data_IF_832658012265
#
_entry.id   IF_832658012265
#
_cell.length_a   1.000
_cell.length_b   1.000
_cell.length_c   1.000
_cell.angle_alpha   90.00
_cell.angle_beta   90.00
_cell.angle_gamma   90.00
#
_symmetry.space_group_name_H-M   'P 1'
#
loop_
_entity.id
_entity.type
_entity.pdbx_description
1 polymer ?
#
# COMPACT_ATOMS: atom_id res chain seq x y z
N UNK A 1 -90.35 1.76 7.22
CA UNK A 1 -89.68 1.97 6.17
C UNK A 1 -89.15 3.45 6.47
N UNK A 2 -87.28 3.09 6.62
CA UNK A 2 -86.70 4.18 7.56
C UNK A 2 -86.45 5.41 6.51
N UNK A 3 -86.24 6.76 6.82
CA UNK A 3 -85.43 7.42 6.59
C UNK A 3 -84.70 8.34 7.86
N UNK A 4 -83.72 8.02 8.60
CA UNK A 4 -83.08 9.08 9.22
C UNK A 4 -81.29 8.83 9.37
N UNK A 5 -81.08 9.65 8.34
CA UNK A 5 -79.49 9.92 8.41
C UNK A 5 -78.70 11.27 8.91
N UNK A 6 -78.06 10.88 9.71
CA UNK A 6 -77.31 11.79 10.43
C UNK A 6 -76.40 11.87 9.61
N UNK A 7 -75.41 12.98 9.23
CA UNK A 7 -74.33 13.08 8.88
C UNK A 7 -73.19 13.15 9.77
N UNK A 8 -72.42 12.54 8.92
CA UNK A 8 -71.04 12.47 9.51
C UNK A 8 -69.93 12.71 8.01
N UNK A 9 -68.98 13.18 8.97
CA UNK A 9 -67.37 13.88 7.91
C UNK A 9 -67.59 15.26 7.42
N UNK A 10 -66.75 15.98 8.44
CA UNK A 10 -65.77 16.83 8.17
C UNK A 10 -64.39 16.69 9.15
N UNK A 11 -63.63 15.69 9.57
CA UNK A 11 -62.53 15.97 10.38
C UNK A 11 -61.18 15.57 10.10
N UNK A 12 -60.82 15.80 8.44
CA UNK A 12 -59.61 14.90 8.24
C UNK A 12 -58.50 16.25 7.81
N UNK A 13 -58.66 17.28 7.71
CA UNK A 13 -58.24 18.69 7.71
C UNK A 13 -57.04 19.18 8.96
N UNK A 14 -56.19 18.54 10.19
CA UNK A 14 -55.64 18.48 11.31
C UNK A 14 -54.48 17.60 10.93
N UNK A 15 -53.89 16.90 9.67
CA UNK A 15 -52.27 16.70 10.36
C UNK A 15 -51.59 17.78 10.50
N UNK A 16 -51.04 18.08 11.44
CA UNK A 16 -49.65 19.14 11.89
C UNK A 16 -48.51 18.76 10.87
N UNK A 17 -48.66 19.66 9.30
CA UNK A 17 -47.84 19.72 8.36
C UNK A 17 -46.23 20.52 9.51
N UNK A 18 -45.94 19.61 10.81
CA UNK A 18 -44.73 20.36 11.43
C UNK A 18 -44.20 18.85 11.41
N UNK A 19 -43.50 17.93 10.70
CA UNK A 19 -41.96 17.09 10.70
C UNK A 19 -41.45 17.71 9.23
N UNK A 20 -41.48 18.03 8.69
CA UNK A 20 -40.55 18.14 7.41
C UNK A 20 -39.71 19.17 8.05
N UNK A 21 -38.31 18.34 9.10
CA UNK A 21 -37.23 18.78 9.46
C UNK A 21 -36.41 19.41 8.25
N UNK A 22 -36.51 20.79 8.18
CA UNK A 22 -35.77 21.64 6.94
C UNK A 22 -34.36 21.81 7.68
N UNK A 23 -33.60 20.86 7.63
CA UNK A 23 -32.05 20.96 7.95
C UNK A 23 -31.13 20.88 6.62
N UNK A 24 -29.95 21.56 6.97
CA UNK A 24 -28.76 20.83 5.79
C UNK A 24 -28.77 19.02 5.38
N UNK A 25 -28.51 19.09 4.07
CA UNK A 25 -28.78 17.68 3.44
C UNK A 25 -27.15 18.23 2.39
N UNK A 26 -26.02 17.43 2.87
CA UNK A 26 -24.80 16.81 2.62
C UNK A 26 -24.67 15.84 1.52
N UNK A 27 -24.61 16.02 0.50
CA UNK A 27 -25.42 14.77 -0.29
C UNK A 27 -23.62 14.17 -0.43
N UNK A 28 -23.70 12.56 -0.94
CA UNK A 28 -22.78 11.78 -0.83
C UNK A 28 -21.23 12.51 -1.92
N UNK A 29 -21.81 13.44 -2.97
CA UNK A 29 -21.19 14.52 -3.83
C UNK A 29 -19.86 15.37 -2.40
N UNK A 30 -21.08 15.97 -1.73
CA UNK A 30 -20.73 17.59 -0.68
C UNK A 30 -19.14 16.56 0.07
N UNK A 31 -19.51 15.27 0.08
CA UNK A 31 -17.98 14.55 1.28
C UNK A 31 -17.08 13.91 0.00
N UNK A 32 -16.92 13.87 -1.20
CA UNK A 32 -16.04 13.37 -2.25
C UNK A 32 -15.32 14.67 -2.06
N UNK A 33 -13.95 15.19 -1.99
CA UNK A 33 -13.43 15.96 -2.70
C UNK A 33 -13.05 15.76 -4.15
N UNK A 34 -13.12 17.05 -4.83
CA UNK A 34 -12.73 16.51 -6.28
C UNK A 34 -10.99 16.06 -6.36
N UNK A 35 -11.41 15.40 -7.31
CA UNK A 35 -9.83 14.81 -7.42
C UNK A 35 -9.04 15.64 -7.63
N UNK A 36 -7.34 15.45 -7.97
CA UNK A 36 -6.50 16.44 -7.63
C UNK A 36 -6.12 17.23 -9.40
N UNK A 37 -7.12 16.01 -10.33
CA UNK A 37 -6.38 16.43 -11.48
C UNK A 37 -8.11 16.69 -12.02
N UNK A 38 -8.95 16.98 -11.10
CA UNK A 38 -10.36 17.62 -11.56
C UNK A 38 -10.40 19.18 -11.49
N UNK A 39 -8.94 19.92 -11.09
CA UNK A 39 -8.87 21.01 -10.20
C UNK A 39 -7.33 21.35 -11.47
N UNK A 40 -7.80 22.76 -12.04
CA UNK A 40 -6.42 23.69 -12.81
C UNK A 40 -6.02 24.33 -11.43
N UNK A 41 -4.84 23.72 -10.88
CA UNK A 41 -4.12 23.71 -10.02
C UNK A 41 -2.42 22.39 -9.44
N UNK A 42 -2.27 23.18 -8.20
CA UNK A 42 -1.13 22.07 -8.14
C UNK A 42 -1.98 21.22 -7.15
N UNK A 43 -1.38 19.92 -6.97
CA UNK A 43 -3.02 19.04 -6.19
C UNK A 43 -2.59 19.21 -4.81
N UNK A 44 -3.86 20.06 -4.06
CA UNK A 44 -3.67 19.85 -2.84
C UNK A 44 -5.09 18.42 -2.42
N UNK A 45 -3.81 17.87 -0.98
CA UNK A 45 -4.80 17.22 -0.66
C UNK A 45 -6.16 17.98 0.21
N UNK A 46 -7.15 17.20 0.12
CA UNK A 46 -8.55 18.06 1.14
C UNK A 46 -8.24 17.30 2.08
N UNK A 47 -8.35 18.65 3.07
CA UNK A 47 -8.64 18.22 4.24
C UNK A 47 -9.74 17.26 4.99
N UNK A 48 -9.13 15.82 5.16
CA UNK A 48 -10.82 14.98 5.14
C UNK A 48 -11.57 15.57 6.55
N UNK A 49 -12.78 15.46 6.49
CA UNK A 49 -13.66 16.21 7.46
C UNK A 49 -13.21 15.60 8.40
N UNK A 50 -13.66 16.00 9.95
CA UNK A 50 -13.70 15.56 10.92
C UNK A 50 -14.84 15.83 11.81
N UNK A 51 -14.88 14.92 12.90
CA UNK A 51 -16.35 15.11 13.90
C UNK A 51 -17.62 14.99 13.22
N UNK A 52 -18.66 15.75 13.43
CA UNK A 52 -20.25 15.42 12.94
C UNK A 52 -19.97 14.91 11.10
N UNK A 53 -19.31 16.13 10.70
CA UNK A 53 -19.26 16.06 9.14
C UNK A 53 -18.59 14.72 8.70
N UNK A 54 -17.59 14.29 9.44
CA UNK A 54 -17.30 13.00 8.88
C UNK A 54 -18.03 12.11 9.11
N UNK A 55 -18.56 11.92 10.71
CA UNK A 55 -19.73 11.17 10.21
C UNK A 55 -20.92 11.35 9.12
N UNK A 56 -21.39 12.17 8.99
CA UNK A 56 -22.61 12.21 7.89
C UNK A 56 -21.76 11.70 6.70
N UNK A 57 -20.15 11.92 5.78
CA UNK A 57 -19.83 11.46 5.08
C UNK A 57 -19.70 9.69 5.12
N UNK A 58 -19.35 9.47 6.21
CA UNK A 58 -18.83 7.73 6.40
C UNK A 58 -20.30 7.58 6.35
N UNK A 59 -21.40 7.29 6.81
CA UNK A 59 -22.82 7.01 6.97
C UNK A 59 -23.29 7.03 5.33
N UNK A 60 -22.75 8.16 4.74
CA UNK A 60 -23.33 8.59 3.31
C UNK A 60 -22.51 7.43 2.59
N UNK A 61 -21.14 7.45 2.55
CA UNK A 61 -20.48 7.44 1.71
C UNK A 61 -20.58 5.55 1.46
N UNK A 62 -20.45 4.79 2.81
CA UNK A 62 -20.95 3.35 3.40
C UNK A 62 -22.28 2.85 3.16
N UNK A 63 -23.20 3.83 3.17
CA UNK A 63 -24.85 3.40 3.40
C UNK A 63 -24.83 2.63 4.54
N UNK A 64 -24.14 2.45 5.66
CA UNK A 64 -24.68 2.22 7.17
C UNK A 64 -25.77 2.14 7.79
N UNK A 65 -26.30 2.92 7.41
CA UNK A 65 -27.63 3.10 7.56
C UNK A 65 -28.59 3.17 6.35
N UNK A 66 -29.75 2.38 6.28
CA UNK A 66 -30.51 2.33 4.96
C UNK A 66 -31.29 3.60 4.91
N UNK A 67 -31.68 4.60 5.72
CA UNK A 67 -32.44 5.70 5.48
C UNK A 67 -31.17 6.79 5.06
N UNK A 68 -29.65 6.77 5.37
CA UNK A 68 -28.74 7.74 5.11
C UNK A 68 -28.98 8.22 3.81
N UNK A 69 -29.28 7.87 2.74
CA UNK A 69 -28.92 8.55 1.56
C UNK A 69 -30.26 9.68 1.17
N UNK A 70 -31.32 9.66 1.84
CA UNK A 70 -32.38 10.99 1.32
C UNK A 70 -33.02 11.65 3.03
N UNK A 71 -31.93 11.13 4.49
CA UNK A 71 -32.10 11.61 5.44
C UNK A 71 -31.54 13.05 5.55
N UNK A 72 -32.20 14.25 6.09
CA UNK A 72 -31.55 15.31 6.37
C UNK A 72 -30.30 15.05 7.68
N UNK A 73 -29.41 15.88 7.21
CA UNK A 73 -28.01 15.76 8.60
C UNK A 73 -28.22 15.44 10.07
N UNK A 74 -29.65 15.86 10.05
CA UNK A 74 -29.63 16.29 11.47
C UNK A 74 -30.23 14.93 12.37
N UNK A 75 -31.28 14.42 11.09
CA UNK A 75 -31.58 13.00 11.68
C UNK A 75 -30.77 11.91 11.54
N UNK A 76 -29.58 12.12 10.71
CA UNK A 76 -28.31 11.15 10.53
C UNK A 76 -27.29 11.67 11.93
N UNK A 77 -27.56 13.08 12.45
CA UNK A 77 -26.93 13.09 13.57
C UNK A 77 -27.39 12.47 15.34
N UNK A 78 -28.33 12.85 15.38
CA UNK A 78 -29.54 12.17 16.09
C UNK A 78 -29.50 10.74 16.04
N UNK A 79 -29.47 9.91 15.18
CA UNK A 79 -29.29 8.88 15.07
C UNK A 79 -28.08 8.23 15.59
N UNK A 80 -26.86 9.06 15.17
CA UNK A 80 -25.71 8.50 15.17
C UNK A 80 -25.54 8.52 17.03
N UNK A 81 -25.96 9.49 17.48
CA UNK A 81 -25.80 10.23 19.28
C UNK A 81 -26.69 8.86 19.88
N UNK A 82 -27.96 8.47 19.59
CA UNK A 82 -28.95 7.69 20.33
C UNK A 82 -27.83 6.21 19.93
N UNK A 83 -27.16 6.00 18.59
CA UNK A 83 -26.46 4.63 18.35
C UNK A 83 -25.41 4.75 19.44
N UNK A 84 -24.28 5.68 19.82
CA UNK A 84 -23.46 5.99 20.61
C UNK A 84 -23.70 5.88 22.35
N UNK A 85 -25.17 6.55 22.39
CA UNK A 85 -25.48 6.01 23.64
C UNK A 85 -25.87 4.36 24.11
N UNK A 86 -26.47 3.75 23.07
CA UNK A 86 -26.15 2.34 23.31
C UNK A 86 -24.86 1.70 23.17
N UNK A 87 -24.07 1.91 22.47
CA UNK A 87 -22.96 1.68 22.37
C UNK A 87 -22.03 2.26 23.87
N UNK A 88 -22.06 3.17 24.19
CA UNK A 88 -21.50 3.50 25.85
C UNK A 88 -21.93 3.18 26.71
N UNK A 89 -23.30 2.80 26.90
CA UNK A 89 -24.05 1.66 27.54
C UNK A 89 -23.60 0.24 27.48
N UNK A 90 -22.96 -0.18 26.46
CA UNK A 90 -23.01 -1.89 25.76
C UNK A 90 -24.34 -2.81 26.75
N UNK A 91 -25.16 -2.37 26.73
CA UNK A 91 -26.38 -3.16 27.23
C UNK A 91 -26.53 -4.44 26.24
N UNK A 92 -26.22 -5.82 26.74
CA UNK A 92 -26.85 -6.61 25.37
C UNK A 92 -27.84 -7.06 25.19
N UNK A 93 -29.06 -6.41 26.19
CA UNK A 93 -30.52 -6.68 25.55
C UNK A 93 -30.68 -5.18 24.48
N UNK A 94 -29.81 -4.35 24.85
CA UNK A 94 -30.73 -2.87 23.87
C UNK A 94 -29.32 -3.16 22.34
N UNK A 95 -28.61 -3.69 22.59
CA UNK A 95 -28.31 -4.27 21.53
C UNK A 95 -28.61 -5.21 20.45
N UNK A 96 -28.84 -6.53 21.09
CA UNK A 96 -29.79 -7.28 20.25
C UNK A 96 -30.82 -6.20 19.93
N UNK A 97 -31.74 -6.46 20.64
CA UNK A 97 -32.88 -5.50 19.96
C UNK A 97 -32.58 -4.53 18.73
N UNK A 98 -31.46 -3.87 19.11
CA UNK A 98 -31.31 -2.77 17.45
C UNK A 98 -30.57 -3.60 16.77
N UNK A 99 -30.06 -5.16 16.74
CA UNK A 99 -30.00 -5.78 15.93
C UNK A 99 -30.83 -5.98 14.87
N UNK A 100 -32.03 -6.64 15.90
CA UNK A 100 -33.54 -7.50 15.77
C UNK A 100 -34.21 -6.01 14.98
N UNK A 101 -34.70 -5.34 15.51
CA UNK A 101 -35.39 -4.47 14.74
C UNK A 101 -34.93 -3.77 13.23
N UNK A 102 -33.89 -2.76 13.80
CA UNK A 102 -32.73 -1.96 12.96
C UNK A 102 -32.01 -2.76 11.95
N UNK A 103 -31.67 -3.71 12.15
CA UNK A 103 -30.62 -4.59 11.24
C UNK A 103 -29.54 -3.76 12.02
N UNK A 104 -28.88 -3.43 12.49
CA UNK A 104 -28.11 -3.15 12.46
C UNK A 104 -27.22 -3.12 14.07
N UNK A 105 -25.80 -3.86 14.16
CA UNK A 105 -24.85 -4.30 14.87
C UNK A 105 -24.07 -3.30 14.99
N UNK A 106 -24.36 -2.26 16.29
CA UNK A 106 -23.70 -1.68 16.94
C UNK A 106 -22.36 -1.20 16.71
N UNK A 107 -21.89 -2.52 17.50
CA UNK A 107 -20.35 -2.89 17.39
C UNK A 107 -19.56 -2.84 16.31
N UNK A 108 -20.22 -3.23 15.27
CA UNK A 108 -19.39 -3.25 13.72
C UNK A 108 -19.94 -1.77 12.84
N UNK A 109 -20.32 -0.71 13.71
CA UNK A 109 -19.85 0.65 13.22
C UNK A 109 -19.21 1.55 13.97
N UNK A 110 -18.47 0.51 14.85
CA UNK A 110 -17.35 1.69 15.79
C UNK A 110 -16.92 2.47 14.93
N UNK A 111 -16.00 2.06 13.83
CA UNK A 111 -15.07 3.12 12.76
C UNK A 111 -16.19 4.36 12.71
N UNK A 112 -17.11 4.21 12.12
CA UNK A 112 -18.09 5.28 12.34
C UNK A 112 -18.59 6.17 13.26
N UNK A 113 -18.79 5.73 14.01
CA UNK A 113 -19.74 6.09 15.47
C UNK A 113 -17.90 6.84 15.73
N UNK A 114 -16.62 6.67 15.87
CA UNK A 114 -15.90 7.01 16.28
C UNK A 114 -15.49 8.48 15.75
N UNK A 115 -16.05 9.26 14.80
CA UNK A 115 -15.96 10.88 14.67
C UNK A 115 -17.02 11.19 15.41
N UNK A 116 -18.35 11.16 16.38
CA UNK A 116 -18.94 11.63 16.70
C UNK A 116 -19.62 10.92 18.58
N UNK A 117 -18.79 9.63 18.91
CA UNK A 117 -18.79 9.34 20.01
C UNK A 117 -17.19 8.40 20.83
N UNK A 118 -17.09 8.97 21.84
CA UNK A 118 -15.73 8.85 22.55
C UNK A 118 -15.37 7.70 22.70
N UNK A 119 -16.26 6.95 23.29
CA UNK A 119 -16.06 5.50 23.59
C UNK A 119 -15.80 4.59 22.63
N UNK A 120 -16.49 5.23 21.40
CA UNK A 120 -16.04 4.14 20.22
C UNK A 120 -14.32 4.74 19.37
N UNK A 121 -14.32 6.29 19.65
CA UNK A 121 -12.97 6.80 19.16
C UNK A 121 -11.99 6.61 19.99
N UNK A 122 -12.07 5.93 21.02
CA UNK A 122 -11.01 5.00 22.27
C UNK A 122 -11.14 3.89 21.71
N UNK A 123 -11.99 3.36 21.40
CA UNK A 123 -11.65 1.61 21.07
C UNK A 123 -11.21 1.67 19.53
N UNK A 124 -11.60 2.24 18.56
CA UNK A 124 -10.85 2.37 17.33
C UNK A 124 -9.25 3.10 17.56
N UNK A 125 -8.50 3.70 18.41
CA UNK A 125 -7.31 4.17 18.67
C UNK A 125 -6.93 2.76 19.71
N UNK A 126 -7.26 2.24 20.73
CA UNK A 126 -6.16 1.05 20.73
C UNK A 126 -6.34 -0.07 20.31
N UNK A 127 -7.12 -0.20 19.09
CA UNK A 127 -7.32 -1.09 17.98
C UNK A 127 -6.00 -0.58 17.21
N UNK A 128 -6.06 0.54 16.66
CA UNK A 128 -4.84 0.83 15.59
C UNK A 128 -3.61 0.73 16.03
N UNK A 129 -3.81 1.61 17.48
CA UNK A 129 -2.35 1.68 18.52
C UNK A 129 -1.66 0.02 18.63
N UNK A 130 -2.69 -0.83 18.39
CA UNK A 130 -2.07 -2.43 18.72
C UNK A 130 -1.65 -2.71 17.24
N UNK A 131 -2.30 -2.56 16.63
CA UNK A 131 -2.03 -3.26 14.76
C UNK A 131 -0.93 -2.41 14.73
N UNK A 132 -0.54 -1.02 14.93
CA UNK A 132 0.76 0.01 14.84
C UNK A 132 2.06 -0.61 15.71
N UNK A 133 1.77 -1.40 16.95
CA UNK A 133 3.00 -2.10 17.45
C UNK A 133 3.32 -3.10 16.98
N UNK A 134 2.63 -3.52 16.64
CA UNK A 134 2.41 -5.27 15.90
C UNK A 134 3.30 -5.26 14.15
N UNK A 135 2.66 -4.26 13.62
CA UNK A 135 3.68 -3.55 12.57
C UNK A 135 5.32 -3.12 12.86
N UNK A 136 5.23 -2.41 13.89
CA UNK A 136 6.74 -1.81 14.18
C UNK A 136 7.17 -2.85 14.54
N UNK A 137 6.59 -4.02 15.56
CA UNK A 137 7.71 -4.94 16.15
C UNK A 137 7.83 -5.98 14.72
N UNK A 138 6.81 -6.06 13.65
CA UNK A 138 7.57 -6.88 12.49
C UNK A 138 8.72 -6.07 11.73
N UNK A 139 8.27 -4.78 11.64
CA UNK A 139 9.60 -4.42 10.76
C UNK A 139 10.98 -4.29 11.18
N UNK A 140 11.08 -4.21 12.45
CA UNK A 140 12.12 -4.18 13.43
C UNK A 140 12.88 -5.57 13.13
N UNK A 141 11.81 -6.64 13.33
CA UNK A 141 12.55 -8.35 13.17
C UNK A 141 13.15 -7.94 11.63
N UNK A 142 12.04 -7.71 10.42
CA UNK A 142 13.07 -7.51 8.94
C UNK A 142 14.31 -6.13 9.15
N UNK A 143 14.48 -5.38 10.01
CA UNK A 143 15.77 -4.69 9.92
C UNK A 143 17.07 -5.14 10.61
N UNK A 144 16.64 -6.14 11.47
CA UNK A 144 17.33 -6.66 12.46
C UNK A 144 17.81 -7.87 11.25
N UNK A 145 17.02 -8.59 10.51
CA UNK A 145 17.30 -9.78 9.73
C UNK A 145 18.12 -9.07 8.33
N UNK A 146 17.84 -7.98 8.32
CA UNK A 146 18.65 -7.44 7.35
C UNK A 146 20.39 -7.29 7.98
N UNK A 147 20.21 -6.40 9.02
CA UNK A 147 21.58 -6.22 9.77
C UNK A 147 22.14 -7.30 9.99
N UNK A 148 21.85 -8.30 10.28
CA UNK A 148 22.55 -9.76 10.23
C UNK A 148 23.39 -10.45 9.18
N UNK A 149 22.31 -9.86 7.78
CA UNK A 149 23.16 -10.43 6.75
C UNK A 149 24.47 -9.78 6.59
N UNK A 150 25.45 -11.10 5.95
CA UNK A 150 26.86 -10.68 5.81
C UNK A 150 27.05 -9.51 5.09
N UNK A 151 28.45 -8.35 5.37
CA UNK A 151 28.18 -7.50 5.11
C UNK A 151 29.29 -7.67 3.94
N UNK A 152 28.86 -7.45 2.85
CA UNK A 152 29.80 -7.36 0.67
C UNK A 152 31.63 -6.69 1.73
N UNK A 153 32.64 -7.42 1.28
CA UNK A 153 33.65 -6.52 0.97
C UNK A 153 34.09 -6.62 -0.20
N UNK A 154 34.29 -5.67 -0.67
CA UNK A 154 34.77 -5.59 -2.16
C UNK A 154 36.32 -5.78 -2.28
N UNK A 155 36.44 -6.68 -3.32
CA UNK A 155 38.13 -6.69 -3.60
C UNK A 155 38.47 -5.71 -4.05
N UNK A 156 37.63 -4.91 -4.98
CA UNK A 156 38.25 -3.39 -5.19
C UNK A 156 36.93 -2.35 -5.02
N UNK A 157 37.69 -0.98 -4.91
CA UNK A 157 36.93 0.36 -4.31
C UNK A 157 35.79 0.13 -5.10
N UNK A 158 34.41 0.27 -5.14
CA UNK A 158 33.53 1.23 -5.54
C UNK A 158 33.59 2.40 -5.43
N UNK A 159 33.45 3.08 -6.92
CA UNK A 159 33.07 4.43 -6.73
C UNK A 159 32.06 4.85 -5.56
N UNK A 160 30.66 4.05 -5.72
CA UNK A 160 29.37 4.62 -5.18
C UNK A 160 28.79 3.14 -4.73
N UNK A 161 28.71 2.84 -3.11
CA UNK A 161 28.23 1.72 -2.57
C UNK A 161 27.25 2.23 -1.66
N UNK A 162 26.30 1.70 -1.60
CA UNK A 162 24.28 1.66 -0.75
C UNK A 162 23.80 0.83 -0.33
N UNK A 163 24.20 0.66 1.08
CA UNK A 163 23.49 -0.52 1.33
C UNK A 163 22.31 0.14 2.11
N UNK A 164 20.98 0.00 1.86
CA UNK A 164 19.91 0.46 2.08
C UNK A 164 19.60 -0.45 3.85
N UNK A 165 18.92 1.14 4.34
CA UNK A 165 18.90 0.91 5.69
C UNK A 165 17.70 -0.18 6.11
N UNK A 166 16.83 0.48 5.96
CA UNK A 166 14.90 -0.19 5.34
C UNK A 166 15.13 -0.96 4.15
N UNK A 167 14.48 -2.48 5.00
CA UNK A 167 14.49 -3.65 3.56
C UNK A 167 13.37 -2.82 2.66
N UNK A 168 13.78 -3.71 1.33
CA UNK A 168 12.43 -3.20 0.75
C UNK A 168 11.49 -4.75 0.21
N UNK A 169 10.57 -4.31 0.04
CA UNK A 169 9.39 -5.22 -0.26
C UNK A 169 8.88 -5.01 -1.29
N UNK A 170 9.50 -5.62 -2.49
CA UNK A 170 8.91 -5.66 -3.82
C UNK A 170 8.43 -6.89 -4.36
N UNK A 171 7.25 -6.20 -4.68
CA UNK A 171 5.79 -7.39 -5.18
C UNK A 171 5.66 -8.04 -6.29
N UNK A 172 6.56 -7.18 -7.42
CA UNK A 172 6.89 -7.87 -8.88
C UNK A 172 7.96 -8.15 -9.24
N UNK A 173 9.13 -7.84 -8.41
CA UNK A 173 10.23 -7.68 -8.35
C UNK A 173 10.91 -6.17 -8.81
N UNK A 174 12.14 -6.46 -8.98
CA UNK A 174 12.96 -5.19 -9.37
C UNK A 174 13.38 -4.93 -10.88
N UNK A 175 12.83 -3.95 -11.83
CA UNK A 175 13.10 -3.48 -13.12
C UNK A 175 13.80 -2.24 -13.12
N UNK A 176 14.64 -2.50 -14.03
CA UNK A 176 15.99 -1.34 -14.67
C UNK A 176 15.57 -1.31 -16.41
N UNK A 177 14.47 -0.77 -16.27
CA UNK A 177 14.05 0.27 -17.47
C UNK A 177 15.27 1.28 -18.19
N UNK A 178 15.45 1.67 -19.14
CA UNK A 178 15.66 2.44 -20.28
C UNK A 178 14.39 3.37 -20.98
N UNK A 179 13.78 4.41 -20.40
CA UNK A 179 12.74 5.07 -21.53
C UNK A 179 13.22 5.56 -22.87
N UNK A 180 14.52 6.05 -22.71
CA UNK A 180 15.00 6.50 -24.37
C UNK A 180 15.27 5.11 -25.14
N UNK A 181 15.40 4.00 -24.32
CA UNK A 181 15.76 2.63 -25.41
C UNK A 181 14.43 1.84 -26.44
N UNK A 182 13.53 2.88 -25.80
CA UNK A 182 12.23 2.44 -27.20
C UNK A 182 11.58 1.03 -26.37
N UNK A 183 10.78 0.59 -27.09
CA UNK A 183 10.21 -0.84 -27.22
C UNK A 183 11.11 -1.57 -27.63
N UNK A 184 12.09 -1.82 -27.59
CA UNK A 184 13.46 -2.27 -28.41
C UNK A 184 12.34 -4.55 -28.36
N UNK A 185 12.12 -4.29 -29.68
CA UNK A 185 11.32 -6.59 -29.77
C UNK A 185 12.96 -6.61 -29.37
N UNK A 186 13.46 -7.26 -28.66
CA UNK A 186 14.42 -7.99 -28.56
C UNK A 186 13.91 -9.73 -27.40
N UNK A 187 14.67 -10.54 -28.22
CA UNK A 187 14.22 -11.67 -26.92
C UNK A 187 14.67 -11.48 -25.65
N UNK A 188 13.97 -11.42 -24.64
CA UNK A 188 14.33 -11.09 -23.05
C UNK A 188 14.76 -12.70 -22.75
N UNK A 189 16.15 -12.68 -22.18
CA UNK A 189 16.71 -13.96 -22.19
C UNK A 189 16.42 -14.31 -20.18
N UNK A 190 16.21 -15.19 -19.70
CA UNK A 190 16.19 -15.59 -18.08
C UNK A 190 17.42 -16.47 -17.84
N UNK A 191 18.15 -15.90 -16.86
CA UNK A 191 18.78 -16.91 -16.11
C UNK A 191 18.84 -16.46 -14.49
N UNK A 192 18.36 -17.34 -13.77
CA UNK A 192 18.19 -17.68 -12.22
C UNK A 192 17.15 -16.48 -11.97
N UNK A 193 16.97 -15.93 -10.78
CA UNK A 193 16.39 -14.74 -10.66
C UNK A 193 16.36 -13.52 -11.67
N UNK A 194 16.98 -13.51 -12.99
CA UNK A 194 17.31 -12.08 -13.61
C UNK A 194 16.95 -12.53 -14.77
N UNK A 195 16.18 -11.21 -15.50
CA UNK A 195 15.68 -11.42 -16.56
C UNK A 195 16.59 -10.21 -17.54
N UNK A 196 16.77 -10.23 -18.62
CA UNK A 196 17.82 -9.36 -19.40
C UNK A 196 16.97 -9.25 -20.59
N UNK A 197 16.76 -8.20 -20.99
CA UNK A 197 16.09 -7.83 -22.55
C UNK A 197 16.74 -6.61 -22.82
N UNK A 198 16.53 -5.99 -24.44
CA UNK A 198 17.97 -4.64 -24.64
C UNK A 198 17.01 -3.68 -24.17
N UNK A 199 18.16 -2.78 -23.06
CA UNK A 199 16.81 -1.44 -22.79
C UNK A 199 16.64 -1.91 -21.23
N UNK A 200 16.60 -3.19 -20.77
CA UNK A 200 15.93 -3.86 -19.80
C UNK A 200 16.25 -5.08 -19.20
N UNK A 201 16.23 -4.67 -17.70
CA UNK A 201 16.73 -5.75 -17.07
C UNK A 201 15.79 -5.83 -15.21
N UNK A 202 14.97 -7.26 -15.74
CA UNK A 202 14.38 -7.79 -14.38
C UNK A 202 15.28 -8.33 -13.52
N UNK A 203 14.82 -8.14 -11.85
CA UNK A 203 15.04 -8.97 -10.94
C UNK A 203 14.18 -10.22 -10.03
N UNK A 204 13.91 -10.63 -10.07
CA UNK A 204 12.64 -11.52 -9.53
C UNK A 204 13.43 -11.76 -7.92
N UNK A 205 12.68 -10.94 -7.24
CA UNK A 205 12.45 -11.43 -5.69
C UNK A 205 11.06 -12.40 -5.25
N UNK A 206 11.00 -13.28 -4.30
CA UNK A 206 9.90 -13.35 -3.68
C UNK A 206 8.75 -12.52 -2.64
N UNK A 207 7.85 -12.22 -3.07
CA UNK A 207 6.89 -11.12 -2.50
C UNK A 207 6.58 -11.67 -0.92
N UNK A 208 6.49 -12.96 -0.82
CA UNK A 208 6.24 -13.49 0.98
C UNK A 208 7.35 -12.93 1.93
N UNK A 209 8.85 -12.27 1.23
CA UNK A 209 9.90 -11.91 1.82
C UNK A 209 10.50 -10.66 1.83
N UNK A 210 11.48 -9.61 2.57
CA UNK A 210 11.72 -8.47 2.34
C UNK A 210 12.84 -9.02 1.93
N UNK A 211 13.78 -8.10 1.15
CA UNK A 211 14.66 -8.02 0.73
C UNK A 211 16.03 -7.04 1.28
N UNK A 212 17.15 -7.28 1.70
CA UNK A 212 18.37 -6.91 2.06
C UNK A 212 18.88 -6.71 0.76
N UNK A 213 19.40 -4.93 0.43
CA UNK A 213 19.43 -4.89 -0.70
C UNK A 213 20.69 -3.70 -0.76
N UNK A 214 22.18 -4.61 -1.35
CA UNK A 214 23.08 -3.52 -1.76
C UNK A 214 24.03 -2.98 -2.82
N UNK A 215 24.01 -2.30 -3.25
CA UNK A 215 24.14 -1.34 -4.39
C UNK A 215 25.80 -0.94 -4.53
N UNK A 216 26.02 -1.57 -5.59
CA UNK A 216 27.41 -1.19 -6.07
C UNK A 216 27.82 -0.02 -7.42
N UNK A 217 28.38 0.44 -7.62
CA UNK A 217 28.97 1.32 -9.05
C UNK A 217 30.01 1.41 -8.94
N UNK A 218 30.99 0.76 -9.80
CA UNK A 218 32.27 0.64 -10.02
C UNK A 218 32.91 1.56 -11.36
N UNK A 219 34.01 2.41 -11.47
CA UNK A 219 34.61 2.22 -12.72
C UNK A 219 35.33 1.95 -14.02
N UNK A 220 35.15 0.04 -13.27
CA UNK A 220 35.59 -0.35 -14.10
C UNK A 220 35.20 -2.20 -13.00
N UNK A 221 35.27 -3.42 -14.30
CA UNK A 221 35.08 -4.38 -14.31
C UNK A 221 35.72 -5.46 -12.73
N UNK A 222 34.46 -5.40 -11.70
CA UNK A 222 35.10 -5.67 -10.60
C UNK A 222 35.58 -7.42 -10.98
N UNK A 223 36.03 -7.70 -9.78
CA UNK A 223 36.50 -9.56 -9.69
C UNK A 223 35.10 -10.48 -9.76
N UNK A 224 34.98 -11.86 -9.87
CA UNK A 224 33.93 -12.09 -9.93
C UNK A 224 33.57 -12.84 -8.15
N UNK A 225 32.92 -12.28 -7.54
CA UNK A 225 32.64 -13.30 -5.94
C UNK A 225 31.33 -13.82 -5.91
N UNK A 226 31.76 -15.63 -6.01
CA UNK A 226 30.19 -16.42 -6.25
C UNK A 226 30.50 -17.08 -4.54
N UNK A 227 31.20 -17.12 -3.59
CA UNK A 227 31.46 -17.76 -2.67
C UNK A 227 30.22 -16.96 -1.85
N UNK A 228 29.32 -17.86 -1.06
CA UNK A 228 28.37 -17.14 -0.18
C UNK A 228 26.96 -17.21 -0.63
N UNK A 229 26.74 -16.82 -2.22
CA UNK A 229 25.49 -16.44 -2.93
C UNK A 229 25.00 -17.72 -3.45
N UNK A 230 23.69 -17.81 -3.48
CA UNK A 230 22.91 -18.81 -4.02
C UNK A 230 23.29 -18.95 -5.95
N UNK A 231 23.14 -17.45 -6.36
CA UNK A 231 22.55 -17.12 -8.09
C UNK A 231 23.54 -15.70 -8.04
N UNK A 232 24.42 -15.99 -8.84
CA UNK A 232 25.38 -14.49 -9.65
C UNK A 232 25.39 -14.83 -10.96
N UNK A 233 24.42 -13.48 -11.66
CA UNK A 233 24.40 -13.75 -12.66
C UNK A 233 24.72 -12.14 -13.43
N UNK A 234 25.30 -12.34 -14.60
CA UNK A 234 25.65 -10.92 -15.51
C UNK A 234 25.27 -10.63 -16.24
N UNK A 235 24.57 -9.40 -17.16
CA UNK A 235 23.88 -9.34 -18.10
C UNK A 235 24.22 -7.40 -18.77
N UNK A 236 24.09 -7.58 -20.02
CA UNK A 236 24.60 -6.17 -20.21
C UNK A 236 23.19 -5.32 -20.28
N UNK A 237 23.36 -4.11 -20.26
CA UNK A 237 22.45 -3.08 -19.88
C UNK A 237 22.97 -1.77 -20.91
N UNK A 238 22.21 -1.24 -21.70
CA UNK A 238 22.36 0.23 -22.43
C UNK A 238 21.65 1.51 -21.73
N UNK A 239 22.33 2.24 -21.29
CA UNK A 239 21.90 3.12 -20.65
C UNK A 239 22.01 4.36 -21.24
N UNK A 240 20.86 4.59 -22.02
CA UNK A 240 20.64 6.05 -22.77
C UNK A 240 20.78 7.55 -22.29
N UNK A 241 19.68 7.31 -21.08
CA UNK A 241 18.84 8.07 -20.11
C UNK A 241 20.13 9.01 -19.55
N UNK A 242 20.97 8.29 -18.99
CA UNK A 242 22.33 8.56 -18.51
C UNK A 242 21.73 8.28 -16.65
N UNK A 243 20.21 7.35 -16.71
CA UNK A 243 19.96 7.21 -14.74
C UNK A 243 19.95 5.23 -14.85
N UNK A 244 19.73 4.73 -13.82
CA UNK A 244 19.78 3.79 -13.41
C UNK A 244 18.71 3.38 -12.54
N UNK A 245 18.06 3.22 -12.43
CA UNK A 245 17.01 3.28 -10.83
C UNK A 245 16.52 1.53 -11.29
N UNK A 246 16.33 1.01 -10.27
CA UNK A 246 15.78 0.11 -10.33
C UNK A 246 14.15 0.23 -9.41
N UNK A 247 12.69 -0.18 -10.24
CA UNK A 247 11.44 0.29 -9.43
C UNK A 247 10.81 -1.40 -9.40
N UNK A 248 10.22 -1.08 -8.68
CA UNK A 248 8.97 -2.29 -8.75
C UNK A 248 7.79 -1.41 -8.94
N UNK A 249 7.03 -1.25 -10.01
CA UNK A 249 5.62 -1.17 -10.78
C UNK A 249 4.49 -1.02 -9.28
N UNK A 250 4.38 -2.31 -8.33
CA UNK A 250 3.47 -2.21 -7.37
C UNK A 250 3.75 -2.13 -6.51
N UNK A 251 4.83 -2.27 -6.03
CA UNK A 251 4.96 -1.69 -4.68
C UNK A 251 5.24 -0.53 -4.33
N UNK A 252 5.91 0.45 -5.67
CA UNK A 252 6.42 1.89 -5.56
C UNK A 252 7.81 2.07 -5.40
N UNK A 253 8.48 0.92 -5.27
CA UNK A 253 9.82 0.64 -4.87
C UNK A 253 10.64 1.40 -5.39
N UNK A 254 11.62 2.12 -5.32
CA UNK A 254 12.59 2.74 -6.11
C UNK A 254 13.75 2.45 -5.29
N UNK A 255 15.10 2.26 -6.07
CA UNK A 255 16.30 1.70 -5.30
C UNK A 255 17.43 3.17 -5.77
N UNK A 256 18.04 3.50 -5.56
CA UNK A 256 18.86 4.65 -5.60
C UNK A 256 19.83 4.47 -6.75
N UNK A 257 19.88 5.70 -7.66
CA UNK A 257 20.65 5.33 -8.98
C UNK A 257 22.02 4.72 -9.20
N UNK A 258 22.43 3.98 -9.85
CA UNK A 258 23.50 2.94 -10.26
C UNK A 258 23.93 3.30 -11.14
N UNK A 259 24.13 4.78 -12.06
CA UNK A 259 24.92 5.67 -13.37
C UNK A 259 26.01 5.88 -12.27
N UNK A 260 27.16 5.64 -13.22
CA UNK A 260 28.20 6.18 -13.20
C UNK A 260 28.51 7.57 -13.20
N UNK A 261 27.96 8.82 -12.64
CA UNK A 261 27.57 10.47 -12.55
C UNK A 261 26.87 10.42 -13.79
N UNK A 262 25.81 10.19 -14.07
CA UNK A 262 25.23 10.17 -15.39
C UNK A 262 25.49 9.91 -16.52
N UNK A 263 26.73 9.02 -16.26
CA UNK A 263 27.73 8.73 -17.61
C UNK A 263 26.59 7.61 -18.54
N UNK A 264 26.45 7.74 -20.03
CA UNK A 264 25.72 6.81 -20.82
C UNK A 264 26.33 6.14 -21.40
N UNK A 265 25.96 5.05 -21.88
CA UNK A 265 26.64 3.73 -22.50
C UNK A 265 26.21 2.50 -21.87
N UNK A 266 26.93 1.67 -22.81
CA UNK A 266 27.14 0.27 -21.81
C UNK A 266 27.77 0.10 -20.73
N UNK A 267 26.68 -0.66 -19.88
CA UNK A 267 26.95 -1.32 -18.61
C UNK A 267 27.19 -2.79 -18.29
N UNK A 268 27.40 -3.29 -17.82
CA UNK A 268 27.29 -4.66 -16.61
C UNK A 268 26.60 -4.67 -15.89
N UNK A 269 25.39 -5.33 -15.72
CA UNK A 269 24.85 -5.34 -14.10
C UNK A 269 24.86 -6.66 -14.05
N UNK A 270 25.67 -6.81 -12.65
CA UNK A 270 25.89 -8.10 -12.02
C UNK A 270 25.03 -8.25 -10.67
N UNK A 271 24.38 -8.80 -10.46
CA UNK A 271 23.38 -9.23 -9.68
C UNK A 271 24.00 -10.93 -8.66
N UNK A 272 23.89 -10.44 -7.47
CA UNK A 272 23.86 -11.60 -6.51
C UNK A 272 23.16 -12.10 -6.08
N UNK A 273 22.37 -13.50 -5.74
CA UNK A 273 21.28 -13.54 -4.65
C UNK A 273 21.31 -14.55 -3.89
N UNK A 274 20.98 -14.55 -2.79
CA UNK A 274 20.94 -15.53 -1.78
C UNK A 274 19.87 -15.63 -1.19
N UNK A 275 19.60 -16.12 -0.77
CA UNK A 275 18.56 -16.53 0.66
C UNK A 275 19.57 -17.05 2.19
N UNK A 276 18.78 -15.91 3.43
CA UNK A 276 19.26 -16.20 4.63
C UNK A 276 18.87 -16.69 5.89
N UNK A 277 19.36 -17.34 6.30
CA UNK A 277 18.10 -17.97 6.81
C UNK A 277 18.21 -17.52 8.63
N UNK A 278 17.32 -17.26 9.07
CA UNK A 278 16.71 -16.93 10.17
C UNK A 278 15.97 -17.38 11.06
N UNK A 279 16.41 -17.45 12.14
CA UNK A 279 15.65 -18.31 13.88
C UNK A 279 15.18 -19.95 13.43
N UNK A 280 15.95 -20.44 12.21
CA UNK A 280 15.72 -21.90 12.41
C UNK A 280 15.03 -21.93 10.70
N UNK A 281 14.33 -20.94 10.10
CA UNK A 281 13.83 -20.88 8.66
C UNK A 281 15.29 -20.82 7.61
N UNK A 282 15.13 -21.59 6.68
CA UNK A 282 15.89 -21.98 5.45
C UNK A 282 15.77 -20.73 4.48
N UNK A 283 14.57 -19.75 4.62
CA UNK A 283 14.07 -18.81 3.99
C UNK A 283 14.03 -17.80 4.44
N UNK A 284 14.43 -17.11 5.83
CA UNK A 284 14.21 -16.03 6.59
C UNK A 284 13.80 -14.66 5.65
N UNK A 285 14.95 -14.48 5.01
CA UNK A 285 15.33 -12.80 4.15
C UNK A 285 15.59 -13.44 2.98
N UNK A 286 15.67 -12.22 1.81
CA UNK A 286 16.48 -12.15 0.87
C UNK A 286 17.52 -11.44 1.27
N UNK A 287 18.39 -11.89 0.30
CA UNK A 287 20.09 -10.73 -0.12
C UNK A 287 20.67 -10.33 -1.20
N UNK A 288 20.32 -9.14 -1.74
CA UNK A 288 20.07 -8.50 -2.89
C UNK A 288 21.74 -7.98 -3.13
N UNK A 289 22.85 -8.20 -3.88
CA UNK A 289 23.74 -7.46 -4.16
C UNK A 289 23.80 -7.30 -5.62
N UNK A 290 23.76 -5.58 -6.09
CA UNK A 290 23.27 -5.31 -7.52
C UNK A 290 24.73 -4.42 -8.15
N UNK A 291 25.53 -4.62 -8.73
CA UNK A 291 26.60 -4.65 -8.97
C UNK A 291 26.53 -3.59 -10.36
N UNK A 292 26.81 -2.46 -10.89
CA UNK A 292 27.77 -2.16 -12.03
C UNK A 292 28.43 -1.16 -12.44
N UNK A 293 28.78 -1.61 -13.33
CA UNK A 293 30.33 -0.90 -13.92
C UNK A 293 30.01 -0.79 -15.95
N UNK A 294 31.10 0.28 -16.20
CA UNK A 294 31.12 0.31 -17.93
C UNK A 294 31.53 -1.32 -18.30
N UNK A 295 31.02 -1.50 -19.24
CA UNK A 295 31.53 -2.51 -19.97
C UNK A 295 30.67 -2.69 -21.11
N UNK A 296 30.92 -3.64 -22.62
CA UNK A 296 30.61 -3.90 -23.74
C UNK A 296 29.76 -5.06 -23.49
N UNK A 297 28.91 -5.31 -24.44
CA UNK A 297 28.21 -6.73 -24.88
C UNK A 297 26.72 -6.99 -24.12
N UNK A 298 25.79 -7.28 -24.76
CA UNK A 298 24.65 -7.56 -24.47
C UNK A 298 24.43 -9.39 -23.88
N UNK A 299 25.42 -10.21 -23.58
CA UNK A 299 25.31 -11.69 -23.17
C UNK A 299 25.15 -11.65 -22.14
N UNK A 300 24.03 -12.37 -21.49
CA UNK A 300 24.23 -13.35 -19.82
C UNK A 300 25.24 -13.97 -19.88
N UNK A 301 25.76 -13.71 -18.61
CA UNK A 301 26.79 -14.71 -18.36
C UNK A 301 26.20 -15.25 -16.30
N UNK A 302 26.25 -16.34 -16.67
CA UNK A 302 25.41 -17.26 -14.83
C UNK A 302 27.00 -17.66 -14.37
N UNK A 303 27.12 -17.29 -13.67
CA UNK A 303 28.65 -17.54 -12.57
C UNK A 303 28.28 -18.36 -11.88
N UNK A 304 27.29 -18.26 -10.93
CA UNK A 304 27.15 -19.58 -10.06
C UNK A 304 25.54 -19.41 -10.24
N UNK A 305 24.84 -21.24 -10.00
CA UNK A 305 23.19 -21.35 -9.72
C UNK A 305 23.21 -22.18 -8.49
N UNK A 306 22.15 -22.47 -8.02
CA UNK A 306 21.78 -23.10 -6.98
C UNK A 306 21.97 -24.76 -7.16
N UNK A 307 22.50 -25.13 -6.41
CA UNK A 307 22.65 -26.97 -6.27
C UNK A 307 21.37 -27.39 -7.12
N UNK A 308 20.97 -28.01 -8.02
CA UNK A 308 19.68 -28.96 -8.59
C UNK A 308 19.03 -29.58 -7.76
N UNK A 309 18.39 -29.29 -6.81
CA UNK A 309 17.53 -29.98 -6.04
C UNK A 309 17.36 -31.37 -6.64
N UNK A 310 17.42 -32.74 -5.74
CA UNK A 310 17.08 -34.16 -6.61
C UNK A 310 15.47 -34.38 -5.59
#
# INVERSE_FOLDING_TARGET
MLAATLTASVALCFLPAADHARGPFTTAEDCSPPEPWETDGEPVEPTPPTGPRAFICSVRGQQTLAFAATAPDQVLLDRGRQLCAAYTRDDPRELARLREVNGVDVRDLSGVLAEICPAAKAEVAAVVAADNREFEESMAEERRKCDATPRHRPLITPARAIRLKEPEWPEAGLELYDELSGESEGESTTAGPVGAGPGNVTVSTSSDSHVCVTLETYTRRPPVETKGWDNVVEVGYANQSGEMIFRDGLSGTELPDLSLDGRKGHYRIRVHFAWFPWKGEEYGTQRLLIMAYPGPGDKVATYRRPPKRR
#
